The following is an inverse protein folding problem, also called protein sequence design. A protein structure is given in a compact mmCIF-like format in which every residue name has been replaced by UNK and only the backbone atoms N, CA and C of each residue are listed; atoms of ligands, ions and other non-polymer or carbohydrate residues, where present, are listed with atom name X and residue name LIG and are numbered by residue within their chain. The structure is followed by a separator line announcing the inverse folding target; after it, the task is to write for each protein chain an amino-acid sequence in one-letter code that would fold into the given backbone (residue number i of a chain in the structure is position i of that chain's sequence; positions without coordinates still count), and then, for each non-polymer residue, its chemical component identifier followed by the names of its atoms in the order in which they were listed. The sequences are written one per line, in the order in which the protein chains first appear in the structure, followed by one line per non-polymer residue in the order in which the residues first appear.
data_IF_464448438212
#
_entry.id   IF_464448438212
#
_cell.length_a   1.000
_cell.length_b   1.000
_cell.length_c   1.000
_cell.angle_alpha   90.00
_cell.angle_beta   90.00
_cell.angle_gamma   90.00
#
_symmetry.space_group_name_H-M   'P 1'
#
loop_
_entity.id
_entity.type
_entity.pdbx_description
1 polymer ?
#
# COMPACT_ATOMS: atom_id res chain seq x y z
N UNK A 1 27.93 6.71 6.08
CA UNK A 1 26.09 7.47 6.37
C UNK A 1 25.35 6.97 5.18
N UNK A 2 23.82 6.82 5.06
CA UNK A 2 22.87 5.91 4.18
C UNK A 2 23.07 6.19 2.86
N UNK A 3 23.49 7.93 2.58
CA UNK A 3 23.62 8.79 1.85
C UNK A 3 21.97 9.41 0.96
N UNK A 4 20.88 9.21 1.92
CA UNK A 4 19.79 9.81 2.09
C UNK A 4 19.37 10.77 3.55
N UNK A 5 18.69 11.62 3.29
CA UNK A 5 18.01 11.97 4.65
C UNK A 5 16.65 11.97 5.14
N UNK A 6 16.35 11.60 6.30
CA UNK A 6 14.85 11.34 6.66
C UNK A 6 14.50 12.62 7.54
N UNK A 7 13.22 12.89 7.55
CA UNK A 7 12.45 13.51 8.77
C UNK A 7 11.90 12.71 9.49
N UNK A 8 10.89 13.09 10.70
CA UNK A 8 9.47 12.46 11.45
C UNK A 8 8.76 13.36 11.64
N UNK A 9 7.95 13.13 11.65
CA UNK A 9 6.67 13.84 11.20
C UNK A 9 5.13 13.07 12.19
N UNK A 10 4.12 13.64 12.47
CA UNK A 10 2.92 12.91 12.98
C UNK A 10 1.61 13.00 12.10
N UNK A 11 1.24 12.02 12.04
CA UNK A 11 -0.09 11.52 11.44
C UNK A 11 -1.14 11.28 12.03
N UNK A 12 -2.65 11.87 12.17
CA UNK A 12 -3.41 12.04 13.03
C UNK A 12 -4.62 10.59 12.17
N UNK A 13 -4.64 9.38 12.80
CA UNK A 13 -5.69 8.36 11.83
C UNK A 13 -6.45 7.71 12.56
N UNK A 14 -7.93 7.76 12.59
CA UNK A 14 -8.66 7.12 13.07
C UNK A 14 -8.62 7.52 14.51
N UNK A 15 -8.30 9.32 14.99
CA UNK A 15 -8.36 9.32 16.22
C UNK A 15 -6.67 8.92 17.27
N UNK A 16 -6.03 8.44 16.57
CA UNK A 16 -4.81 8.20 16.88
C UNK A 16 -3.32 9.11 16.07
N UNK A 17 -2.79 9.55 16.87
CA UNK A 17 -1.54 9.83 16.44
C UNK A 17 -0.12 8.61 16.17
N UNK A 18 0.21 8.57 14.64
CA UNK A 18 1.01 7.96 14.14
C UNK A 18 2.68 8.29 13.77
N UNK A 19 3.59 8.12 14.90
CA UNK A 19 5.06 9.13 13.97
C UNK A 19 5.52 8.12 12.58
N UNK A 20 5.75 8.91 12.05
CA UNK A 20 6.41 8.36 11.09
C UNK A 20 7.65 8.77 10.63
N UNK A 21 9.00 7.59 10.35
CA UNK A 21 10.16 8.27 9.49
C UNK A 21 9.85 7.98 8.45
N UNK A 22 9.95 9.40 7.17
CA UNK A 22 10.31 9.14 6.18
C UNK A 22 11.40 9.87 5.51
N UNK A 23 11.29 9.97 3.84
CA UNK A 23 12.31 10.67 3.50
C UNK A 23 12.21 11.82 3.19
N UNK A 24 13.34 12.90 3.69
CA UNK A 24 13.28 14.25 3.81
C UNK A 24 12.52 15.01 2.59
N UNK A 25 12.58 14.77 1.30
CA UNK A 25 12.20 14.84 -0.04
C UNK A 25 12.16 13.88 -1.15
N UNK A 26 11.25 14.24 -2.23
CA UNK A 26 11.11 13.34 -3.19
C UNK A 26 13.00 13.48 -4.30
N UNK A 27 13.81 14.40 -4.07
CA UNK A 27 14.65 14.52 -5.07
C UNK A 27 15.77 13.45 -4.61
N UNK A 28 16.08 12.55 -3.80
CA UNK A 28 16.73 11.54 -2.81
C UNK A 28 16.80 10.71 -3.96
N UNK A 29 18.27 10.18 -4.17
CA UNK A 29 18.59 9.02 -4.59
C UNK A 29 19.76 8.68 -3.74
N UNK A 30 19.81 7.16 -3.62
CA UNK A 30 20.90 6.71 -2.90
C UNK A 30 20.80 4.94 -3.23
N UNK A 31 21.59 4.74 -4.10
CA UNK A 31 21.67 3.08 -4.33
C UNK A 31 23.34 2.61 -4.29
N UNK A 32 23.98 2.42 -2.92
CA UNK A 32 25.39 2.68 -2.88
C UNK A 32 25.67 0.82 -3.05
N UNK A 33 24.68 -0.14 -3.23
CA UNK A 33 25.22 -1.28 -3.47
C UNK A 33 24.44 -1.71 -4.62
N UNK A 34 23.81 -1.18 -5.55
CA UNK A 34 22.69 -1.42 -7.03
C UNK A 34 21.89 -2.36 -6.62
N UNK A 35 21.23 -2.05 -5.19
CA UNK A 35 19.82 -2.95 -4.95
C UNK A 35 18.70 -2.56 -5.18
N UNK A 36 18.39 -1.00 -5.64
CA UNK A 36 17.69 -0.15 -6.37
C UNK A 36 17.72 -0.70 -7.98
N UNK A 37 18.35 -0.74 -8.69
CA UNK A 37 19.02 -0.88 -9.72
C UNK A 37 18.65 -2.54 -10.36
N UNK A 38 18.96 -3.75 -9.46
CA UNK A 38 18.69 -4.79 -9.26
C UNK A 38 16.94 -5.05 -9.33
N UNK A 39 16.45 -4.20 -8.60
CA UNK A 39 14.78 -4.18 -8.48
C UNK A 39 14.01 -3.47 -9.10
N UNK A 40 15.19 -2.93 -10.50
CA UNK A 40 14.31 -2.38 -11.40
C UNK A 40 14.08 -0.65 -10.97
N UNK A 41 14.38 -0.40 -10.38
CA UNK A 41 14.02 0.83 -9.55
C UNK A 41 15.01 2.31 -10.08
N UNK A 42 14.73 2.81 -11.09
CA UNK A 42 14.94 4.45 -11.27
C UNK A 42 15.52 5.07 -10.58
N UNK A 43 15.94 5.86 -10.98
CA UNK A 43 16.59 6.91 -9.73
C UNK A 43 15.24 7.83 -9.67
N UNK A 44 14.81 8.34 -10.55
CA UNK A 44 13.36 9.13 -10.54
C UNK A 44 12.09 8.79 -9.74
N UNK A 45 11.78 7.24 -9.63
CA UNK A 45 10.94 6.29 -8.52
C UNK A 45 11.74 5.96 -7.23
N UNK A 46 12.41 5.93 -6.96
CA UNK A 46 13.44 5.69 -6.05
C UNK A 46 12.64 6.27 -4.76
N UNK A 47 12.68 7.50 -4.69
CA UNK A 47 12.09 7.96 -3.42
C UNK A 47 10.73 8.16 -3.24
N UNK A 48 9.90 7.30 -4.00
CA UNK A 48 8.24 7.72 -4.24
C UNK A 48 7.92 6.53 -2.90
N UNK A 49 8.61 5.70 -3.02
CA UNK A 49 8.09 4.30 -1.23
C UNK A 49 8.30 5.63 -0.24
N UNK A 50 9.16 6.32 -0.60
CA UNK A 50 9.19 7.16 1.26
C UNK A 50 8.72 8.18 1.62
N UNK A 51 7.34 8.63 1.05
CA UNK A 51 6.79 10.06 1.67
C UNK A 51 5.14 9.57 1.57
N UNK A 52 4.49 9.89 2.20
CA UNK A 52 3.35 9.83 2.67
C UNK A 52 2.46 10.28 1.61
N UNK A 53 2.02 9.47 0.93
CA UNK A 53 1.16 10.11 -0.08
C UNK A 53 -0.46 10.68 0.22
N UNK A 54 -1.31 11.23 0.19
CA UNK A 54 -2.54 11.73 0.44
C UNK A 54 -3.21 10.61 0.16
N UNK A 55 -3.30 9.58 -1.06
CA UNK A 55 -3.70 7.98 -1.33
C UNK A 55 -4.10 7.34 0.19
N UNK A 56 -2.51 6.94 0.45
CA UNK A 56 -1.80 6.25 1.41
C UNK A 56 -2.16 6.88 3.11
N UNK A 57 -3.02 8.02 2.68
CA UNK A 57 -3.79 8.29 4.30
C UNK A 57 -4.94 8.29 4.68
N UNK A 58 -5.78 8.33 2.77
CA UNK A 58 -7.48 7.94 2.99
C UNK A 58 -7.55 6.14 2.99
N UNK A 59 -6.52 5.84 2.17
CA UNK A 59 -6.67 3.99 2.65
C UNK A 59 -6.08 3.11 4.29
N UNK A 60 -5.49 4.28 4.87
CA UNK A 60 -4.98 4.11 6.34
C UNK A 60 -6.34 4.81 7.22
N UNK A 61 -7.15 5.67 7.36
CA UNK A 61 -7.61 6.25 7.27
C UNK A 61 -9.57 5.67 7.25
N UNK A 62 -9.46 4.55 5.82
CA UNK A 62 -10.33 3.65 6.10
C UNK A 62 -10.03 2.78 6.67
N UNK A 63 -8.87 2.15 6.90
CA UNK A 63 -8.83 1.04 7.88
C UNK A 63 -9.09 0.83 9.27
N UNK A 64 -9.04 2.18 9.57
CA UNK A 64 -9.22 2.14 11.26
C UNK A 64 -10.26 2.35 11.57
N UNK A 65 -11.51 1.44 10.61
CA UNK A 65 -12.52 1.65 11.03
C UNK A 65 -13.20 0.08 9.91
N UNK A 66 -12.62 -0.29 8.70
CA UNK A 66 -13.13 -1.53 7.93
C UNK A 66 -13.25 -2.44 8.88
N UNK A 67 -14.28 -3.51 8.53
CA UNK A 67 -14.35 -4.74 9.03
C UNK A 67 -13.40 -5.84 8.63
N UNK A 68 -12.40 -5.81 9.85
CA UNK A 68 -10.85 -7.32 9.31
C UNK A 68 -11.77 -8.50 9.99
N UNK A 69 -12.80 -8.20 11.38
CA UNK A 69 -12.71 -9.68 12.02
C UNK A 69 -12.49 -10.53 11.65
N UNK A 70 -11.04 -11.69 12.27
CA UNK A 70 -11.32 -12.62 11.18
C UNK A 70 -10.27 -12.83 9.86
N UNK A 71 -10.07 -11.87 9.23
CA UNK A 71 -9.10 -11.78 8.10
C UNK A 71 -7.99 -11.27 8.27
N UNK A 72 -7.35 -12.13 7.28
CA UNK A 72 -6.33 -12.47 6.70
C UNK A 72 -5.77 -11.36 5.39
N UNK A 73 -4.85 -10.12 5.85
CA UNK A 73 -4.80 -9.11 5.33
C UNK A 73 -3.32 -8.70 4.61
N UNK A 74 -3.30 -8.66 2.58
CA UNK A 74 -2.36 -8.09 2.22
C UNK A 74 -2.37 -7.02 1.68
N UNK A 75 -1.19 -5.71 2.32
CA UNK A 75 -1.02 -4.64 1.46
C UNK A 75 0.02 -4.85 0.96
N UNK A 76 -0.61 -4.24 -0.45
CA UNK A 76 0.38 -4.56 -1.77
C UNK A 76 1.34 -2.88 -2.09
N UNK A 77 2.40 -2.24 -2.18
CA UNK A 77 2.81 -1.28 -2.17
C UNK A 77 2.62 -0.67 -0.94
N UNK A 78 3.65 -1.01 0.22
CA UNK A 78 3.21 -0.54 1.27
C UNK A 78 4.09 0.55 1.82
N UNK A 79 5.05 0.87 1.06
CA UNK A 79 5.83 2.19 1.02
C UNK A 79 6.40 2.69 2.58
N UNK A 80 5.65 3.16 3.08
CA UNK A 80 6.16 3.47 4.69
C UNK A 80 5.15 2.49 5.48
N UNK A 81 4.15 2.08 4.80
CA UNK A 81 3.63 1.20 6.24
C UNK A 81 2.27 1.82 6.66
N UNK A 82 1.52 2.91 5.98
CA UNK A 82 0.87 3.43 7.34
C UNK A 82 -0.35 2.87 6.98
N UNK A 83 -1.25 2.31 6.39
CA UNK A 83 -2.28 1.48 6.83
C UNK A 83 -1.79 0.15 7.41
N UNK A 84 -0.75 -0.39 7.15
CA UNK A 84 -0.21 -1.61 7.78
C UNK A 84 0.09 -1.40 9.61
N UNK A 85 0.55 -0.40 9.80
CA UNK A 85 0.75 0.14 11.15
C UNK A 85 -0.74 0.62 11.71
N UNK A 86 -1.48 0.85 11.22
CA UNK A 86 -3.05 1.25 11.65
C UNK A 86 -3.72 0.11 11.38
N UNK A 87 -3.36 -1.10 10.62
CA UNK A 87 -4.19 -2.54 10.87
C UNK A 87 -3.58 -3.36 12.39
N UNK A 88 -2.17 -2.62 12.26
CA UNK A 88 -0.97 -3.76 13.12
C UNK A 88 -1.90 -3.35 14.86
N UNK A 89 -1.85 -1.80 15.08
CA UNK A 89 -2.53 -1.24 15.77
C UNK A 89 -3.73 -2.01 16.39
N UNK A 90 -4.49 -2.40 15.81
CA UNK A 90 -6.11 -3.39 15.52
C UNK A 90 -5.85 -4.61 15.44
N UNK A 91 -4.57 -5.16 16.21
CA UNK A 91 -4.20 -6.07 16.00
C UNK A 91 -4.85 -7.72 14.72
N UNK A 92 -5.07 -6.99 13.48
CA UNK A 92 -5.02 -7.34 12.52
C UNK A 92 -3.85 -8.39 11.63
N UNK A 93 -4.35 -9.46 11.55
CA UNK A 93 -3.36 -10.74 10.67
C UNK A 93 -2.84 -9.70 9.09
N UNK A 94 -1.90 -8.66 9.17
CA UNK A 94 -1.64 -7.58 8.13
C UNK A 94 -0.29 -8.53 7.73
N UNK A 95 -0.30 -8.95 6.51
CA UNK A 95 0.87 -8.53 5.93
C UNK A 95 1.25 -7.92 4.70
N UNK A 96 2.36 -6.98 5.23
CA UNK A 96 2.93 -6.13 4.13
C UNK A 96 3.76 -6.25 3.32
N UNK A 97 3.64 -5.59 2.16
CA UNK A 97 4.77 -6.01 1.09
C UNK A 97 4.81 -4.83 0.36
N UNK A 98 5.94 -5.10 -0.82
CA UNK A 98 6.82 -3.84 -1.35
C UNK A 98 7.98 -4.28 -1.75
N UNK A 99 8.33 -3.74 -3.14
CA UNK A 99 9.30 -3.92 -4.16
C UNK A 99 10.69 -3.21 -4.02
N UNK A 100 10.61 -2.48 -2.98
CA UNK A 100 11.62 -1.05 -2.66
C UNK A 100 12.40 -1.50 -1.91
N UNK A 101 13.78 -1.75 -1.73
CA UNK A 101 14.88 -2.63 -1.12
C UNK A 101 14.89 -1.79 0.71
N UNK A 102 14.33 -0.56 0.91
CA UNK A 102 14.59 -0.12 1.80
C UNK A 102 13.01 -0.16 2.90
N UNK A 103 12.09 -0.55 1.89
CA UNK A 103 10.54 -0.56 2.25
C UNK A 103 10.48 -1.41 3.70
N UNK A 104 11.15 -2.72 3.59
CA UNK A 104 11.12 -3.48 5.27
C UNK A 104 11.84 -2.46 6.20
N UNK A 105 13.05 -1.89 5.87
CA UNK A 105 13.61 -1.38 7.15
C UNK A 105 12.90 0.21 7.58
N UNK A 106 11.87 1.12 6.82
CA UNK A 106 11.32 1.50 6.63
C UNK A 106 10.18 1.23 7.75
N UNK A 107 9.19 0.59 7.45
CA UNK A 107 7.84 0.15 8.20
C UNK A 107 8.72 -0.57 9.42
N UNK A 108 9.85 -1.42 9.56
CA UNK A 108 10.39 -1.84 11.04
C UNK A 108 10.62 -0.40 12.11
N UNK A 109 11.29 0.40 10.79
CA UNK A 109 11.36 1.57 11.64
C UNK A 109 10.00 2.18 12.57
N UNK A 110 9.28 2.60 11.60
CA UNK A 110 7.88 3.15 11.54
C UNK A 110 6.90 1.88 13.10
N UNK A 111 6.66 1.24 12.99
CA UNK A 111 6.09 0.01 14.08
C UNK A 111 7.01 0.16 15.13
N UNK A 112 8.40 0.68 15.20
CA UNK A 112 9.38 0.46 16.22
C UNK A 112 8.79 1.97 16.92
N UNK A 113 8.74 3.22 16.23
CA UNK A 113 8.25 4.69 16.68
C UNK A 113 6.88 4.32 17.21
N UNK A 114 5.99 3.69 16.79
CA UNK A 114 4.60 3.53 17.65
C UNK A 114 4.21 2.26 18.55
N UNK A 115 5.64 2.14 18.92
CA UNK A 115 5.40 1.16 20.02
C UNK A 115 4.55 -0.31 19.52
N UNK A 116 4.66 -0.62 18.42
CA UNK A 116 3.98 -1.69 17.83
C UNK A 116 4.93 -2.98 17.31
N UNK A 117 4.27 -3.86 17.41
CA UNK A 117 4.76 -5.63 16.83
C UNK A 117 5.41 -5.45 16.04
N UNK A 118 6.40 -6.00 15.61
CA UNK A 118 6.68 -6.29 14.03
C UNK A 118 5.82 -6.72 13.36
N UNK A 119 5.84 -6.25 12.12
CA UNK A 119 4.42 -6.25 10.94
C UNK A 119 5.49 -7.44 10.17
N UNK A 120 4.70 -8.51 9.56
CA UNK A 120 5.21 -9.43 8.83
C UNK A 120 5.12 -8.68 7.18
N UNK A 121 6.79 -8.94 7.02
CA UNK A 121 6.78 -8.39 5.49
C UNK A 121 7.38 -9.22 4.57
N UNK A 122 6.76 -8.84 2.83
CA UNK A 122 7.23 -9.46 1.94
C UNK A 122 8.00 -8.46 0.70
N UNK A 123 9.31 -8.79 0.36
CA UNK A 123 9.78 -8.17 -0.43
C UNK A 123 8.72 -9.20 -1.82
N UNK A 124 8.42 -8.04 -2.66
CA UNK A 124 7.16 -9.10 -3.71
C UNK A 124 6.89 -7.84 -4.76
N UNK A 125 8.06 -8.17 -5.73
CA UNK A 125 7.73 -7.60 -7.25
C UNK A 125 6.43 -8.73 -7.63
N UNK A 126 5.52 -7.97 -8.29
CA UNK A 126 4.13 -8.01 -8.77
C UNK A 126 4.18 -9.10 -10.37
N UNK A 127 5.45 -8.74 -10.66
CA UNK A 127 5.68 -9.84 -12.01
C UNK A 127 5.88 -11.01 -11.98
N UNK A 128 6.36 -11.73 -10.55
CA UNK A 128 7.30 -12.36 -10.17
C UNK A 128 5.86 -13.41 -9.38
N UNK A 129 5.58 -14.58 -9.48
CA UNK A 129 4.81 -15.31 -8.90
C UNK A 129 5.26 -15.87 -7.02
N UNK A 130 4.81 -15.65 -6.17
CA UNK A 130 5.43 -16.02 -4.86
C UNK A 130 4.42 -17.12 -4.40
N UNK A 131 4.85 -18.49 -4.43
CA UNK A 131 3.75 -19.36 -3.82
C UNK A 131 3.62 -19.46 -2.53
N UNK A 132 4.95 -19.15 -2.08
CA UNK A 132 4.54 -19.03 -0.43
C UNK A 132 3.80 -18.13 0.46
N UNK A 133 3.06 -16.96 -0.18
CA UNK A 133 2.77 -15.55 0.44
C UNK A 133 1.13 -15.80 0.84
N UNK A 134 0.82 -17.38 0.30
CA UNK A 134 -0.78 -18.15 0.50
C UNK A 134 -1.94 -17.33 -0.06
N UNK A 135 -2.83 -16.89 0.48
CA UNK A 135 -4.32 -16.41 0.54
C UNK A 135 -4.50 -15.51 1.25
N UNK A 136 -5.36 -14.93 0.69
CA UNK A 136 -6.07 -13.24 1.63
C UNK A 136 -7.14 -12.90 1.49
N UNK A 137 -8.37 -13.05 2.24
CA UNK A 137 -9.50 -12.66 2.91
C UNK A 137 -9.57 -10.73 2.34
N UNK A 138 -8.78 -10.22 2.03
CA UNK A 138 -8.90 -8.52 2.26
C UNK A 138 -7.10 -8.09 1.16
N UNK A 139 -7.66 -8.03 0.67
CA UNK A 139 -6.06 -7.01 -0.83
C UNK A 139 -6.64 -5.81 -0.72
N UNK A 140 -5.38 -5.00 0.02
CA UNK A 140 -5.18 -3.45 0.35
C UNK A 140 -4.48 -2.58 -0.85
N UNK A 141 -4.07 -1.48 -1.56
CA UNK A 141 -3.01 -1.02 -1.78
C UNK A 141 -3.26 0.52 -2.00
N UNK A 142 -2.65 1.50 -1.69
CA UNK A 142 -2.97 3.25 -2.39
C UNK A 142 -1.92 3.74 -3.44
N UNK A 143 -2.52 4.18 -4.57
CA UNK A 143 -1.75 4.80 -5.36
C UNK A 143 -0.91 3.78 -6.33
N UNK A 144 -1.12 2.41 -6.32
CA UNK A 144 -0.46 1.37 -7.06
C UNK A 144 -0.98 1.14 -8.28
N UNK A 145 -1.96 2.08 -9.00
CA UNK A 145 -2.18 1.87 -10.23
C UNK A 145 -1.39 3.06 -10.96
N UNK A 146 -0.42 3.78 -10.91
CA UNK A 146 0.10 4.92 -11.17
C UNK A 146 1.19 4.71 -12.48
N UNK A 147 1.40 3.01 -13.22
CA UNK A 147 1.79 2.97 -14.58
C UNK A 147 0.65 2.40 -15.05
N UNK A 148 0.87 2.23 -16.66
CA UNK A 148 -0.05 1.16 -17.59
C UNK A 148 0.18 0.25 -18.09
N UNK A 149 1.34 -0.76 -16.80
CA UNK A 149 1.13 -2.14 -16.81
C UNK A 149 0.36 -2.32 -15.60
N UNK A 150 0.91 -1.94 -14.78
CA UNK A 150 0.62 -2.26 -13.11
C UNK A 150 -1.05 -2.98 -13.28
N UNK A 151 -2.22 -2.30 -13.77
CA UNK A 151 -3.71 -2.67 -13.89
C UNK A 151 -3.78 -4.39 -14.08
N UNK A 152 -2.69 -4.85 -15.04
CA UNK A 152 -2.58 -6.42 -15.39
C UNK A 152 -1.48 -6.87 -14.66
N UNK A 153 -0.52 -6.51 -14.03
CA UNK A 153 -0.01 -6.90 -13.22
C UNK A 153 -0.89 -7.45 -11.35
N UNK A 154 -1.24 -5.94 -11.02
CA UNK A 154 -2.00 -6.51 -10.05
C UNK A 154 -3.43 -7.08 -9.92
N UNK A 155 -4.20 -7.47 -10.95
CA UNK A 155 -5.12 -8.16 -11.22
C UNK A 155 -4.80 -9.53 -11.38
N UNK A 156 -3.01 -10.05 -11.55
CA UNK A 156 -2.51 -11.18 -11.56
C UNK A 156 -2.02 -11.50 -10.08
N UNK A 157 -1.92 -10.60 -9.21
CA UNK A 157 -1.82 -10.81 -8.06
C UNK A 157 -2.79 -10.95 -7.36
N UNK A 158 -4.12 -10.35 -7.62
CA UNK A 158 -5.54 -10.48 -6.78
C UNK A 158 -5.84 -12.12 -7.20
N UNK A 159 -5.53 -12.09 -7.93
CA UNK A 159 -6.07 -14.10 -9.06
C UNK A 159 -5.48 -14.82 -8.13
N UNK A 160 -4.06 -14.57 -8.11
CA UNK A 160 -3.31 -15.28 -7.32
C UNK A 160 -3.73 -16.01 -5.65
N UNK A 161 -3.98 -14.73 -5.40
CA UNK A 161 -3.73 -14.45 -3.81
C UNK A 161 -4.98 -14.04 -3.00
N UNK A 162 -6.26 -13.99 -3.94
CA UNK A 162 -7.11 -13.93 -2.90
C UNK A 162 -7.90 -14.92 -3.00
N UNK A 163 -8.62 -15.37 -1.54
CA UNK A 163 -9.52 -16.15 -1.64
C UNK A 163 -11.08 -16.09 -2.05
N UNK A 164 -11.96 -17.15 -2.45
CA UNK A 164 -12.94 -16.93 -3.31
C UNK A 164 -14.27 -15.82 -3.21
N UNK A 165 -13.79 -15.48 -1.72
CA UNK A 165 -14.90 -14.50 -1.09
C UNK A 165 -13.95 -13.36 -0.45
N UNK A 166 -12.74 -12.94 -1.19
CA UNK A 166 -11.66 -11.66 -1.12
C UNK A 166 -12.57 -10.19 -1.42
N UNK A 167 -12.44 -9.50 -0.60
CA UNK A 167 -12.19 -8.14 -1.24
C UNK A 167 -11.06 -7.43 -1.87
N UNK A 168 -10.90 -6.85 -2.30
CA UNK A 168 -9.72 -5.75 -2.66
C UNK A 168 -9.94 -4.10 -2.42
N UNK A 169 -9.44 -3.32 -1.84
CA UNK A 169 -9.48 -2.21 -1.94
C UNK A 169 -8.21 -0.93 -1.98
N UNK A 170 -8.51 -0.32 -3.34
CA UNK A 170 -7.34 0.49 -3.66
C UNK A 170 -8.24 2.00 -3.25
N UNK A 171 -7.13 3.05 -2.85
CA UNK A 171 -7.39 4.38 -3.08
C UNK A 171 -6.57 4.91 -4.18
N UNK A 172 -7.20 5.46 -5.08
CA UNK A 172 -7.13 5.89 -6.78
C UNK A 172 -7.25 6.84 -7.02
N UNK A 173 -6.12 8.52 -7.10
CA UNK A 173 -5.44 9.32 -7.16
C UNK A 173 -6.72 10.10 -8.62
N UNK A 174 -6.81 9.17 -9.27
CA UNK A 174 -7.48 9.33 -10.58
C UNK A 174 -6.33 9.20 -11.71
N UNK A 175 -5.15 8.38 -11.82
CA UNK A 175 -4.33 7.95 -12.92
C UNK A 175 -4.18 8.04 -14.14
N UNK A 176 -5.95 7.55 -14.50
CA UNK A 176 -6.52 7.20 -15.77
C UNK A 176 -5.93 5.68 -15.43
N UNK A 177 -5.59 4.46 -14.97
CA UNK A 177 -5.09 3.61 -15.06
C UNK A 177 -6.07 2.65 -14.04
N UNK A 178 -7.07 2.97 -13.52
CA UNK A 178 -8.22 1.96 -12.88
C UNK A 178 -9.39 1.50 -13.30
N UNK A 179 -9.25 2.30 -14.98
CA UNK A 179 -10.67 0.96 -15.68
C UNK A 179 -9.80 0.18 -16.39
N UNK A 180 -8.76 -0.22 -17.21
CA UNK A 180 -8.29 -1.32 -17.11
C UNK A 180 -8.16 -2.23 -15.74
N UNK A 181 -7.60 -2.19 -14.71
CA UNK A 181 -7.50 -3.08 -13.36
C UNK A 181 -9.28 -3.68 -13.15
N UNK A 182 -10.32 -2.79 -13.19
CA UNK A 182 -11.50 -2.86 -12.61
C UNK A 182 -12.45 -3.72 -13.69
N UNK A 183 -11.81 -3.64 -15.16
CA UNK A 183 -11.94 -4.74 -16.12
C UNK A 183 -11.62 -6.33 -16.18
N UNK A 184 -10.15 -6.29 -15.78
CA UNK A 184 -9.67 -7.28 -15.35
C UNK A 184 -10.09 -7.77 -14.12
N UNK A 185 -10.81 -7.10 -12.89
CA UNK A 185 -11.47 -7.68 -11.86
C UNK A 185 -12.46 -8.35 -12.09
N UNK A 186 -13.07 -7.73 -12.88
CA UNK A 186 -14.97 -8.02 -13.12
C UNK A 186 -14.51 -9.09 -13.93
N UNK A 187 -13.42 -9.59 -15.18
CA UNK A 187 -13.60 -10.92 -15.53
C UNK A 187 -13.46 -12.04 -14.56
N UNK A 188 -12.28 -11.57 -13.38
CA UNK A 188 -12.35 -12.84 -11.74
C UNK A 188 -13.88 -12.55 -11.28
N UNK A 189 -14.80 -12.36 -12.03
CA UNK A 189 -16.18 -11.99 -10.94
C UNK A 189 -16.34 -10.56 -9.68
N UNK A 190 -15.51 -9.72 -9.73
CA UNK A 190 -15.67 -9.05 -8.83
C UNK A 190 -16.67 -7.71 -9.27
N UNK A 191 -17.45 -7.46 -8.23
CA UNK A 191 -18.19 -6.23 -8.69
C UNK A 191 -17.49 -4.92 -7.70
N UNK A 192 -17.90 -3.56 -8.65
CA UNK A 192 -17.42 -2.85 -7.57
C UNK A 192 -17.70 -1.36 -7.18
N UNK A 193 -17.65 -0.91 -6.38
CA UNK A 193 -18.32 0.43 -5.21
C UNK A 193 -17.48 1.04 -5.54
N UNK A 194 -17.53 2.57 -5.80
CA UNK A 194 -16.87 3.31 -5.87
C UNK A 194 -17.25 4.29 -5.12
N UNK A 195 -16.34 5.08 -4.36
CA UNK A 195 -16.74 6.10 -3.68
C UNK A 195 -15.65 7.16 -4.08
N UNK A 196 -16.18 8.84 -3.95
CA UNK A 196 -15.45 9.56 -4.00
C UNK A 196 -15.10 10.71 -2.58
N UNK A 197 -13.26 10.11 -2.52
CA UNK A 197 -12.84 10.67 -1.55
C UNK A 197 -12.32 11.62 -1.66
N UNK A 198 -12.57 13.06 -0.62
CA UNK A 198 -11.54 14.02 -0.91
C UNK A 198 -11.25 14.39 0.65
N UNK A 199 -9.91 14.63 0.57
CA UNK A 199 -9.09 14.90 1.83
C UNK A 199 -8.30 16.28 1.40
N UNK A 200 -9.02 17.14 2.35
CA UNK A 200 -8.03 18.27 2.56
C UNK A 200 -7.34 18.34 3.98
N UNK A 201 -5.98 18.63 4.18
CA UNK A 201 -5.59 18.64 5.55
C UNK A 201 -4.59 19.88 5.33
N UNK A 202 -4.68 20.73 6.04
CA UNK A 202 -3.61 21.80 6.19
C UNK A 202 -2.27 21.63 5.61
N UNK A 203 -1.47 20.48 5.87
CA UNK A 203 0.03 20.32 6.04
C UNK A 203 -0.15 18.79 4.56
N UNK A 204 -0.67 18.92 3.77
CA UNK A 204 -0.78 18.06 3.18
C UNK A 204 -1.53 17.79 1.78
N UNK A 205 -0.92 17.74 0.26
CA UNK A 205 -1.98 18.29 -0.49
C UNK A 205 -3.45 17.59 -0.79
N UNK A 206 -3.94 18.05 -1.04
CA UNK A 206 -5.15 17.70 -0.94
C UNK A 206 -5.57 16.54 -2.19
N UNK A 207 -6.20 15.43 -1.44
CA UNK A 207 -6.32 14.18 -2.25
C UNK A 207 -7.41 14.42 -3.15
N UNK A 208 -8.08 14.41 -4.15
CA UNK A 208 -9.63 13.92 -5.02
C UNK A 208 -9.01 12.58 -6.11
N UNK A 209 -9.48 11.92 -4.84
CA UNK A 209 -9.45 10.60 -5.79
C UNK A 209 -10.69 9.51 -5.60
N UNK A 210 -10.48 8.36 -5.84
CA UNK A 210 -11.78 7.52 -5.44
C UNK A 210 -11.34 6.20 -4.47
N UNK A 211 -12.26 5.90 -3.71
CA UNK A 211 -12.30 4.51 -2.93
C UNK A 211 -12.60 3.53 -3.61
N UNK A 212 -12.29 2.55 -4.19
CA UNK A 212 -12.26 1.29 -5.05
C UNK A 212 -12.83 0.00 -4.19
N UNK A 213 -13.65 0.07 -4.24
CA UNK A 213 -14.04 -1.60 -3.28
C UNK A 213 -14.56 -2.65 -4.19
N UNK A 214 -13.79 -3.48 -4.50
CA UNK A 214 -13.90 -4.47 -5.13
C UNK A 214 -14.09 -6.06 -4.24
N UNK A 215 -15.38 -6.58 -4.82
CA UNK A 215 -16.24 -7.60 -3.71
C UNK A 215 -16.45 -8.81 -4.74
N UNK A 216 -16.35 -9.87 -4.33
CA UNK A 216 -16.44 -11.21 -4.82
C UNK A 216 -17.62 -12.10 -4.22
N UNK A 217 -18.66 -11.93 -4.29
CA UNK A 217 -19.46 -13.50 -3.96
C UNK A 217 -19.97 -15.02 -4.52
N UNK A 218 -19.34 -15.88 -3.54
CA UNK A 218 -19.48 -16.92 -4.14
C UNK A 218 -20.77 -17.31 -4.97
N UNK A 219 -21.20 -18.05 -5.65
CA UNK A 219 -21.74 -18.25 -6.64
C UNK A 219 -22.48 -19.58 -6.36
#
# INVERSE_FOLDING_TARGET
MPGYTTRQFDVCLGGHDFHIRALSDLQQFADPHGAAERAGISSSLWSLFGQVWPSGRVLAEAMSTFDIAGKRILELGCGLGLSSLVLQRRLADITASDHHPLAQSFLARNATLNDLPEIVYRDLPWAEPDTTLGLFDLIIGSDILYERGHAGLLAAMVLRHALPTAEVLITDPGRGNSGPFTRALAAQGYTVSEERSRFDARDVAPFRGRLLHYRRTRQ
#
